data_IF_688009875478
#
_entry.id   IF_688009875478
#
_cell.length_a   1.000
_cell.length_b   1.000
_cell.length_c   1.000
_cell.angle_alpha   90.00
_cell.angle_beta   90.00
_cell.angle_gamma   90.00
#
_symmetry.space_group_name_H-M   'P 1'
#
loop_
_entity.id
_entity.type
_entity.pdbx_description
1 polymer ?
#
# COMPACT_ATOMS: atom_id res chain seq x y z
N UNK A 1 33.78 -0.20 5.44
CA UNK A 1 32.53 -0.73 6.02
C UNK A 1 31.37 -0.87 4.60
N UNK A 2 31.06 -1.98 4.14
CA UNK A 2 29.65 -2.24 3.23
C UNK A 2 28.99 -2.39 4.07
N UNK A 3 27.82 -1.78 4.34
CA UNK A 3 26.46 -1.14 5.13
C UNK A 3 25.80 -2.62 4.65
N UNK A 4 24.70 -2.57 5.44
CA UNK A 4 23.63 -3.76 5.59
C UNK A 4 22.93 -3.69 4.21
N UNK A 5 22.40 -5.04 3.99
CA UNK A 5 21.30 -5.20 2.72
C UNK A 5 20.00 -4.17 3.07
N UNK A 6 19.47 -4.13 4.24
CA UNK A 6 18.26 -3.08 4.49
C UNK A 6 18.70 -1.64 3.83
N UNK A 7 20.06 -1.24 4.56
CA UNK A 7 20.27 -0.04 4.32
C UNK A 7 20.95 0.08 2.20
N UNK A 8 21.18 -0.95 1.74
CA UNK A 8 21.79 -1.07 0.10
C UNK A 8 20.03 -0.91 -0.09
N UNK A 9 19.18 -1.62 0.31
CA UNK A 9 17.72 -1.12 -0.43
C UNK A 9 17.29 -2.41 -1.38
N UNK A 10 18.22 -3.59 -1.14
CA UNK A 10 17.87 -4.85 -2.18
C UNK A 10 16.42 -5.33 -2.20
N UNK A 11 15.65 -5.51 -1.66
CA UNK A 11 14.30 -5.64 -1.17
C UNK A 11 13.64 -4.35 -2.48
N UNK A 12 13.80 -3.31 -2.63
CA UNK A 12 12.90 -2.41 -3.35
C UNK A 12 13.70 -2.96 -4.98
N UNK A 13 15.02 -2.98 -5.08
CA UNK A 13 15.90 -2.92 -6.13
C UNK A 13 15.58 -4.24 -6.81
N UNK A 14 15.39 -5.18 -6.42
CA UNK A 14 14.98 -6.84 -6.79
C UNK A 14 12.98 -6.47 -7.04
N UNK A 15 12.58 -5.62 -6.75
CA UNK A 15 10.77 -5.48 -7.13
C UNK A 15 11.21 -4.76 -8.54
N UNK A 16 11.99 -4.13 -8.68
CA UNK A 16 11.92 -2.96 -9.79
C UNK A 16 12.56 -3.29 -11.29
N UNK A 17 13.79 -4.69 -10.66
CA UNK A 17 14.26 -6.18 -11.92
C UNK A 17 13.53 -6.34 -12.41
N UNK A 18 12.57 -7.09 -11.33
CA UNK A 18 11.39 -8.22 -11.30
C UNK A 18 9.99 -7.05 -12.13
N UNK A 19 9.98 -5.96 -12.27
CA UNK A 19 8.42 -5.59 -12.58
C UNK A 19 9.22 -4.69 -13.51
N UNK A 20 9.08 -4.90 -15.15
CA UNK A 20 10.17 -3.92 -16.26
C UNK A 20 8.93 -2.28 -16.14
N UNK A 21 9.68 -1.34 -16.55
CA UNK A 21 8.79 -0.05 -16.60
C UNK A 21 8.05 -0.58 -18.24
N UNK A 22 6.65 -0.20 -17.83
CA UNK A 22 6.00 -0.09 -19.37
C UNK A 22 5.98 1.50 -19.70
N UNK A 23 6.06 1.45 -20.97
CA UNK A 23 6.39 3.07 -21.95
C UNK A 23 4.61 2.72 -22.53
N UNK A 24 3.88 4.00 -22.26
CA UNK A 24 2.71 4.58 -23.31
C UNK A 24 2.66 5.82 -23.59
N UNK A 25 2.55 5.74 -25.44
CA UNK A 25 2.56 7.13 -25.57
C UNK A 25 1.68 8.20 -25.11
N UNK A 26 2.05 9.31 -24.77
CA UNK A 26 1.62 10.51 -24.23
C UNK A 26 0.96 10.86 -25.44
N UNK A 27 -0.30 11.44 -24.62
CA UNK A 27 -1.30 12.31 -26.18
C UNK A 27 -0.93 14.18 -25.45
N UNK A 28 0.17 14.42 -24.84
CA UNK A 28 0.53 15.70 -24.50
C UNK A 28 1.47 15.52 -24.00
N UNK A 29 2.57 16.84 -23.94
CA UNK A 29 3.55 16.83 -23.28
C UNK A 29 4.00 17.65 -22.33
N UNK A 30 2.67 17.89 -21.67
CA UNK A 30 2.36 18.09 -20.51
C UNK A 30 1.77 16.72 -19.25
N UNK A 31 2.53 16.22 -18.87
CA UNK A 31 2.22 14.86 -17.92
C UNK A 31 3.25 15.07 -16.65
N UNK A 32 2.46 15.90 -15.60
CA UNK A 32 3.37 16.10 -14.11
C UNK A 32 3.50 14.55 -13.70
N UNK A 33 4.06 14.58 -13.00
CA UNK A 33 4.39 12.91 -12.18
C UNK A 33 3.60 13.09 -11.29
N UNK A 34 3.26 11.58 -11.07
CA UNK A 34 2.11 11.22 -10.35
C UNK A 34 2.17 10.27 -9.94
N UNK A 35 1.89 10.09 -8.39
CA UNK A 35 1.89 9.08 -7.52
C UNK A 35 0.42 8.42 -7.14
N UNK A 36 -0.03 7.19 -7.03
CA UNK A 36 -1.43 7.01 -6.31
C UNK A 36 -0.92 6.80 -5.04
N UNK A 37 0.40 6.25 -4.74
CA UNK A 37 0.49 5.66 -3.18
C UNK A 37 2.05 6.75 -2.39
N UNK A 38 1.92 6.74 -1.46
CA UNK A 38 3.44 6.46 -0.87
C UNK A 38 3.22 5.86 0.46
N UNK A 39 4.39 5.14 0.75
CA UNK A 39 4.39 4.46 2.37
C UNK A 39 6.30 5.40 3.14
N UNK A 40 5.46 5.76 4.36
CA UNK A 40 6.52 6.71 4.72
C UNK A 40 7.90 6.02 5.81
N UNK A 41 8.00 4.50 5.82
CA UNK A 41 8.98 3.89 5.99
C UNK A 41 9.53 2.36 4.87
N UNK A 42 11.09 2.70 4.45
CA UNK A 42 11.12 1.47 3.32
C UNK A 42 11.34 -0.03 4.16
N UNK A 43 10.90 -0.23 5.45
CA UNK A 43 10.87 -1.43 5.80
C UNK A 43 9.82 -2.07 5.15
N UNK A 44 8.64 -0.94 4.80
CA UNK A 44 6.92 -1.58 4.44
C UNK A 44 7.11 -1.66 3.39
N UNK A 45 6.58 -3.06 2.30
CA UNK A 45 6.79 -2.32 0.60
C UNK A 45 5.14 -2.85 0.73
N UNK A 46 4.74 -1.64 -0.31
CA UNK A 46 2.90 -1.85 -0.82
C UNK A 46 3.14 -3.12 -1.80
N UNK A 47 2.80 -4.42 -1.54
CA UNK A 47 2.81 -5.39 -2.28
C UNK A 47 1.26 -5.49 -3.52
N UNK A 48 0.33 -5.58 -3.10
CA UNK A 48 -0.69 -5.18 -3.91
C UNK A 48 -1.62 -4.51 -4.30
N UNK A 49 -1.95 -3.70 -5.15
CA UNK A 49 -3.23 -2.98 -4.96
C UNK A 49 -4.50 -3.64 -6.55
N UNK A 50 -5.27 -3.53 -6.08
CA UNK A 50 -6.13 -4.04 -6.75
C UNK A 50 -7.64 -3.56 -6.21
N UNK A 51 -9.14 -4.03 -7.12
CA UNK A 51 -9.64 -3.89 -6.86
C UNK A 51 -10.44 -4.69 -5.91
N UNK A 52 -11.37 -4.94 -4.82
CA UNK A 52 -11.82 -5.27 -4.25
C UNK A 52 -12.91 -6.66 -4.94
N UNK A 53 -12.86 -7.91 -4.46
CA UNK A 53 -13.05 -8.63 -5.17
C UNK A 53 -14.81 -9.22 -3.91
N UNK A 54 -15.30 -10.46 -4.21
CA UNK A 54 -16.32 -10.71 -3.52
C UNK A 54 -16.50 -10.61 -1.85
N UNK A 55 -15.31 -10.69 -1.29
CA UNK A 55 -14.95 -10.60 0.08
C UNK A 55 -15.16 -9.27 0.99
N UNK A 56 -15.17 -8.44 0.13
CA UNK A 56 -15.39 -7.01 0.36
C UNK A 56 -16.91 -6.20 1.24
N UNK A 57 -17.76 -7.37 0.37
CA UNK A 57 -19.36 -7.23 1.54
C UNK A 57 -19.64 -5.85 0.76
N UNK A 58 -20.45 -6.49 -0.57
CA UNK A 58 -21.16 -5.32 -1.21
C UNK A 58 -20.61 -3.57 -1.26
N UNK A 59 -19.21 -3.33 -1.36
CA UNK A 59 -18.44 -2.48 -1.67
C UNK A 59 -18.11 -2.51 -3.04
N UNK A 60 -18.48 -2.46 -4.07
CA UNK A 60 -17.74 -2.61 -5.50
C UNK A 60 -17.24 -1.67 -5.65
N UNK A 61 -16.93 -0.35 -4.66
CA UNK A 61 -15.72 0.98 -5.15
C UNK A 61 -14.77 0.64 -4.25
N UNK A 62 -14.91 -0.52 -3.23
CA UNK A 62 -13.40 -0.68 -2.15
C UNK A 62 -12.73 -1.33 -3.15
N UNK A 63 -10.82 -0.75 -2.77
CA UNK A 63 -9.42 -1.26 -3.42
C UNK A 63 -9.28 -1.74 -2.16
N UNK A 64 -8.68 -2.99 -2.59
CA UNK A 64 -7.49 -3.77 -1.90
C UNK A 64 -6.30 -3.02 -1.89
N UNK A 65 -5.63 -2.72 -0.65
CA UNK A 65 -3.66 -2.69 -0.80
C UNK A 65 -3.25 -3.30 0.14
N UNK A 66 -2.69 -4.37 0.12
CA UNK A 66 -1.42 -5.17 0.82
C UNK A 66 -0.11 -4.29 1.21
N UNK A 67 0.14 -4.78 2.43
CA UNK A 67 1.33 -4.45 2.29
C UNK A 67 2.05 -5.11 3.52
N UNK A 68 3.05 -5.62 3.41
CA UNK A 68 4.29 -6.47 4.22
C UNK A 68 5.64 -5.49 4.85
N UNK A 69 5.82 -6.10 6.34
CA UNK A 69 7.47 -5.31 6.99
C UNK A 69 8.11 -6.40 6.52
N UNK A 70 9.54 -5.86 5.98
CA UNK A 70 10.14 -6.86 5.41
C UNK A 70 11.79 -6.75 5.58
N UNK A 71 11.88 -5.81 6.87
CA UNK A 71 13.00 -6.28 7.17
C UNK A 71 13.19 -7.02 8.92
N UNK A 72 12.05 -7.69 9.29
CA UNK A 72 12.22 -8.40 10.32
C UNK A 72 11.75 -7.16 11.89
N UNK A 73 11.24 -6.02 11.29
CA UNK A 73 11.33 -5.16 12.71
C UNK A 73 9.93 -4.70 13.12
N UNK A 74 9.84 -4.27 14.39
CA UNK A 74 8.47 -3.37 14.49
C UNK A 74 8.19 -1.94 14.03
N UNK A 75 7.49 -1.82 13.28
CA UNK A 75 7.60 -0.54 12.83
C UNK A 75 6.23 0.09 12.76
N UNK A 76 6.12 1.51 12.79
CA UNK A 76 4.89 2.42 12.35
C UNK A 76 4.71 3.28 11.13
N UNK A 77 4.41 3.08 10.13
CA UNK A 77 4.14 3.72 8.89
C UNK A 77 3.06 4.02 8.67
N UNK A 78 2.89 5.65 7.74
CA UNK A 78 1.90 6.25 7.11
C UNK A 78 1.84 5.63 5.63
N UNK A 79 0.69 4.89 5.64
CA UNK A 79 0.06 5.00 3.98
C UNK A 79 -0.43 6.36 3.39
N UNK A 80 -0.20 6.81 2.60
CA UNK A 80 -0.47 7.90 1.80
C UNK A 80 -1.11 7.70 0.63
N UNK A 81 -2.21 8.24 0.19
CA UNK A 81 -3.15 8.10 -1.47
C UNK A 81 -3.34 9.41 -1.77
N UNK A 82 -3.13 9.33 -2.68
CA UNK A 82 -4.00 10.57 -4.00
C UNK A 82 -5.24 10.48 -4.04
N UNK A 83 -5.77 8.80 -3.86
CA UNK A 83 -6.92 8.52 -4.40
C UNK A 83 -8.00 9.41 -3.51
N UNK A 84 -9.13 9.39 -3.73
CA UNK A 84 -10.60 10.07 -2.45
C UNK A 84 -11.19 8.99 -1.76
N UNK A 85 -10.08 8.59 -1.21
CA UNK A 85 -10.59 7.62 0.68
C UNK A 85 -11.41 8.43 1.06
N UNK A 86 -12.40 7.49 1.19
CA UNK A 86 -13.56 8.07 2.25
C UNK A 86 -13.72 7.26 3.83
N UNK A 87 -13.31 6.08 3.49
CA UNK A 87 -12.96 5.12 4.81
C UNK A 87 -11.92 3.80 4.09
N UNK A 88 -11.21 3.46 5.00
CA UNK A 88 -10.62 2.22 5.66
C UNK A 88 -10.32 1.44 6.61
N UNK A 89 -10.44 0.29 6.40
CA UNK A 89 -10.30 -0.96 7.42
C UNK A 89 -9.81 -2.14 7.23
N UNK A 90 -8.94 -2.72 7.66
CA UNK A 90 -8.23 -4.16 8.00
C UNK A 90 -9.26 -5.01 7.51
N UNK A 91 -8.64 -5.80 6.76
CA UNK A 91 -9.61 -6.93 6.37
C UNK A 91 -8.56 -8.22 5.99
N UNK A 92 -8.51 -9.31 6.05
CA UNK A 92 -8.26 -10.70 6.07
C UNK A 92 -7.88 -10.55 4.52
N UNK A 93 -6.80 -12.19 3.92
CA UNK A 93 -6.80 -12.09 3.06
C UNK A 93 -7.67 -12.53 2.17
N UNK A 94 -9.04 -12.68 2.33
CA UNK A 94 -10.16 -13.17 1.36
C UNK A 94 -11.13 -11.95 1.16
N UNK A 95 -10.71 -10.46 2.20
CA UNK A 95 -11.15 -9.39 2.03
C UNK A 95 -12.48 -9.05 2.56
N UNK A 96 -12.02 -9.78 3.31
CA UNK A 96 -13.50 -9.84 4.84
C UNK A 96 -12.90 -8.95 5.60
N UNK A 97 -13.94 -7.60 5.98
CA UNK A 97 -13.81 -6.46 6.54
C UNK A 97 -13.38 -7.02 8.00
N UNK A 98 -12.61 -6.91 9.28
CA UNK A 98 -12.16 -7.03 10.31
C UNK A 98 -13.34 -6.49 11.62
N UNK A 99 -14.06 -6.91 12.60
CA UNK A 99 -15.16 -6.36 12.83
C UNK A 99 -14.65 -4.72 13.76
N UNK A 100 -12.91 -4.93 14.69
CA UNK A 100 -12.25 -3.98 14.73
C UNK A 100 -11.35 -3.49 14.03
N UNK A 101 -11.47 -2.94 12.60
CA UNK A 101 -10.11 -2.99 12.01
C UNK A 101 -10.84 -1.67 11.10
N UNK A 102 -11.50 -0.97 11.21
CA UNK A 102 -11.72 0.16 11.34
C UNK A 102 -9.88 1.41 11.68
N UNK A 103 -10.05 1.83 10.09
CA UNK A 103 -8.80 3.05 10.43
C UNK A 103 -9.11 4.20 10.28
N UNK A 104 -8.40 5.15 10.94
CA UNK A 104 -8.98 6.47 10.98
C UNK A 104 -7.99 6.95 10.00
N UNK A 105 -8.79 8.00 9.14
CA UNK A 105 -7.68 8.52 8.08
C UNK A 105 -7.58 9.86 8.39
N UNK A 106 -6.63 9.97 8.68
CA UNK A 106 -6.09 11.22 9.07
C UNK A 106 -4.93 12.14 8.07
N UNK A 107 -5.14 14.16 8.17
CA UNK A 107 -4.76 14.72 7.50
C UNK A 107 -3.00 13.86 6.67
N UNK A 108 -2.03 13.17 7.40
CA UNK A 108 -0.92 12.39 6.97
C UNK A 108 -1.28 11.16 6.08
N UNK A 109 -2.34 10.62 6.22
CA UNK A 109 -2.87 9.66 5.19
C UNK A 109 -3.53 8.49 6.64
N UNK A 110 -3.22 7.68 6.39
CA UNK A 110 -3.13 5.82 7.44
C UNK A 110 -2.37 4.92 8.09
N UNK A 111 -2.28 5.69 9.23
CA UNK A 111 -1.70 4.85 10.67
C UNK A 111 -1.06 3.27 10.61
N UNK A 112 -0.88 2.79 10.21
CA UNK A 112 -0.65 1.37 9.85
C UNK A 112 0.81 1.00 10.94
N UNK A 113 0.62 -0.16 11.74
CA UNK A 113 1.90 -0.71 13.22
C UNK A 113 1.85 -2.36 12.25
N UNK A 114 3.27 -2.71 12.21
CA UNK A 114 3.97 -3.73 11.56
C UNK A 114 4.99 -4.30 13.00
N UNK A 115 4.61 -5.71 13.10
CA UNK A 115 5.19 -6.31 13.73
C UNK A 115 6.14 -7.14 12.77
N UNK A 116 7.40 -7.37 13.04
CA UNK A 116 8.28 -8.45 12.41
C UNK A 116 7.41 -9.43 10.99
N UNK A 117 7.90 -9.20 10.20
CA UNK A 117 7.38 -9.91 9.07
C UNK A 117 5.60 -10.17 8.48
N UNK A 118 5.09 -9.30 9.22
CA UNK A 118 3.48 -8.83 9.63
C UNK A 118 2.67 -8.64 7.96
N UNK A 119 2.03 -9.13 7.48
CA UNK A 119 0.97 -9.03 6.05
C UNK A 119 0.09 -8.10 6.93
N UNK A 120 -0.68 -6.44 6.36
CA UNK A 120 -1.77 -5.94 6.66
C UNK A 120 -2.61 -5.95 5.10
N UNK A 121 -3.47 -6.05 4.86
CA UNK A 121 -4.66 -5.50 3.98
C UNK A 121 -5.21 -4.85 4.73
N UNK A 122 -5.65 -4.18 3.86
CA UNK A 122 -6.77 -2.41 3.89
C UNK A 122 -7.66 -2.85 2.52
N UNK A 123 -8.75 -2.23 2.95
CA UNK A 123 -9.83 -2.05 1.89
C UNK A 123 -9.74 -0.63 2.54
N UNK A 124 -9.72 0.04 1.36
CA UNK A 124 -9.72 1.50 1.09
C UNK A 124 -11.00 1.88 0.18
N UNK A 125 -12.10 1.97 0.60
CA UNK A 125 -13.01 2.75 0.21
C UNK A 125 -13.49 3.88 -0.29
N UNK A 126 -13.54 4.32 -1.92
CA UNK A 126 -13.19 5.50 -3.03
C UNK A 126 -14.59 5.98 -2.41
N UNK A 127 -14.69 7.67 -2.42
CA UNK A 127 -15.94 8.42 -2.39
C UNK A 127 -16.03 8.40 -3.99
N UNK A 128 -17.36 8.59 -4.34
CA UNK A 128 -17.45 8.26 -5.66
C UNK A 128 -17.58 10.02 -6.24
#
# INVERSE_FOLDING_TARGET
DAGSFQEAGVIQRAYNLNFPLHAVPASSTQCPAWSAFSVSSPAVVLETVKQAGAGAEDRPEAMVVRLYEAYGSTVTAWLQTSLPVKEAMLCDLLERPTAQGRLLLEQQGLRLSFTPFCVLSVLLVLSQ
#
